data_IF_217718335620
#
_entry.id   IF_217718335620
#
_cell.length_a   1.000
_cell.length_b   1.000
_cell.length_c   1.000
_cell.angle_alpha   90.00
_cell.angle_beta   90.00
_cell.angle_gamma   90.00
#
_symmetry.space_group_name_H-M   'P 1'
#
loop_
_entity.id
_entity.type
_entity.pdbx_description
1 polymer ?
#
# COMPACT_ATOMS: atom_id res chain seq x y z
N UNK A 1 31.19 11.07 9.88
CA UNK A 1 30.65 10.40 9.74
C UNK A 1 30.06 9.96 8.71
N UNK A 2 30.14 8.71 7.54
CA UNK A 2 29.52 8.48 6.90
C UNK A 2 27.97 8.36 7.59
N UNK A 3 26.42 8.51 6.60
CA UNK A 3 25.31 8.68 6.94
C UNK A 3 25.34 7.45 6.98
N UNK A 4 24.36 6.86 7.87
CA UNK A 4 23.89 5.32 8.02
C UNK A 4 23.46 4.80 6.79
N UNK A 5 23.07 3.72 5.65
CA UNK A 5 22.11 3.50 4.98
C UNK A 5 20.98 3.88 5.52
N UNK A 6 19.40 3.86 4.80
CA UNK A 6 17.94 4.10 5.38
C UNK A 6 17.55 2.51 5.26
N UNK A 7 17.28 1.98 6.86
CA UNK A 7 16.65 0.66 6.95
C UNK A 7 15.36 0.29 5.70
N UNK A 8 15.77 -1.26 5.30
CA UNK A 8 14.64 -1.51 4.07
C UNK A 8 14.42 -2.65 5.00
N UNK A 9 13.18 -3.21 5.03
CA UNK A 9 12.21 -4.38 4.94
C UNK A 9 12.77 -5.35 3.63
N UNK A 10 13.02 -6.65 4.73
CA UNK A 10 13.79 -7.98 3.91
C UNK A 10 13.10 -8.22 2.59
N UNK A 11 11.95 -7.84 2.80
CA UNK A 11 10.67 -8.15 1.77
C UNK A 11 10.72 -7.18 0.41
N UNK A 12 10.79 -6.30 0.50
CA UNK A 12 11.58 -5.12 0.09
C UNK A 12 12.65 -5.21 -0.79
N UNK A 13 13.71 -5.83 -0.25
CA UNK A 13 14.44 -5.91 -0.53
C UNK A 13 14.99 -6.90 -1.53
N UNK A 14 14.39 -7.68 -1.67
CA UNK A 14 14.18 -9.24 -2.51
C UNK A 14 13.35 -8.44 -3.61
N UNK A 15 12.74 -7.73 -3.82
CA UNK A 15 11.91 -7.16 -5.16
C UNK A 15 12.90 -6.68 -6.43
N UNK A 16 12.48 -6.50 -7.61
CA UNK A 16 13.25 -6.34 -8.50
C UNK A 16 13.17 -4.67 -8.31
N UNK A 17 14.43 -3.98 -8.89
CA UNK A 17 14.68 -2.71 -9.17
C UNK A 17 14.76 -1.88 -10.60
N UNK A 18 14.35 -1.05 -10.98
CA UNK A 18 14.26 -0.02 -11.72
C UNK A 18 15.81 0.59 -11.69
N UNK A 19 16.22 0.72 -12.92
CA UNK A 19 17.37 1.72 -13.46
C UNK A 19 18.01 2.09 -12.29
N UNK A 20 17.11 3.21 -11.84
CA UNK A 20 17.51 4.25 -10.64
C UNK A 20 17.57 3.60 -9.28
N UNK A 21 17.30 2.25 -9.45
CA UNK A 21 17.16 1.48 -7.61
C UNK A 21 16.19 1.47 -7.23
N UNK A 22 15.24 2.11 -7.72
CA UNK A 22 14.20 1.87 -6.64
C UNK A 22 13.21 0.90 -6.79
N UNK A 23 12.83 -0.17 -5.35
CA UNK A 23 12.23 -1.33 -5.86
C UNK A 23 10.60 -1.17 -6.69
N UNK A 24 10.23 -2.16 -7.36
CA UNK A 24 9.31 -1.90 -8.44
C UNK A 24 8.18 -3.09 -7.17
N UNK A 25 6.91 -2.00 -6.61
CA UNK A 25 6.24 -2.92 -5.81
C UNK A 25 5.50 -3.74 -6.95
N UNK A 26 4.54 -4.78 -5.92
CA UNK A 26 4.10 -5.71 -6.55
C UNK A 26 3.00 -4.92 -7.78
N UNK A 27 1.98 -4.09 -6.88
CA UNK A 27 0.87 -3.49 -7.92
C UNK A 27 1.77 -2.48 -9.02
N UNK A 28 2.45 -2.49 -9.15
CA UNK A 28 2.88 -1.56 -9.98
C UNK A 28 3.03 -2.23 -11.59
N UNK A 29 2.34 -1.89 -12.56
CA UNK A 29 2.00 -2.61 -14.08
C UNK A 29 3.49 -2.34 -14.65
N UNK A 30 3.73 -3.21 -15.74
CA UNK A 30 4.51 -2.52 -16.98
C UNK A 30 3.45 -2.53 -18.08
N UNK A 31 4.63 -1.76 -18.95
CA UNK A 31 3.90 -1.58 -20.18
C UNK A 31 4.16 -2.45 -21.07
N UNK A 32 3.75 -2.14 -22.59
CA UNK A 32 4.32 -3.09 -23.63
C UNK A 32 5.59 -3.51 -23.81
N UNK A 33 6.76 -2.87 -23.31
CA UNK A 33 8.01 -2.87 -23.42
C UNK A 33 8.58 -3.43 -21.84
N UNK A 34 8.02 -3.87 -21.08
CA UNK A 34 8.19 -4.81 -19.76
C UNK A 34 8.42 -3.32 -18.82
N UNK A 35 8.56 -2.21 -18.73
CA UNK A 35 9.24 -0.99 -18.28
C UNK A 35 8.16 -0.94 -16.99
N UNK A 36 8.47 -0.07 -16.12
CA UNK A 36 7.43 -0.77 -14.56
C UNK A 36 6.97 1.15 -14.51
N UNK A 37 5.50 0.97 -14.61
CA UNK A 37 4.86 2.38 -14.55
C UNK A 37 3.93 2.60 -13.34
N UNK A 38 5.23 3.57 -12.51
CA UNK A 38 4.44 3.84 -11.02
C UNK A 38 3.77 5.40 -11.11
N UNK A 39 3.40 5.45 -12.09
CA UNK A 39 2.04 6.61 -11.97
C UNK A 39 0.80 6.16 -12.29
N UNK A 40 0.85 4.99 -11.80
CA UNK A 40 -0.63 3.89 -12.60
C UNK A 40 -0.13 2.52 -11.40
N UNK A 41 -1.51 2.34 -10.77
CA UNK A 41 -1.75 0.85 -10.31
C UNK A 41 -2.88 -0.30 -11.08
N UNK A 42 -1.93 -1.22 -11.47
CA UNK A 42 -2.18 -2.13 -12.34
C UNK A 42 -3.78 -3.25 -11.69
N UNK A 43 -4.98 -3.00 -12.38
CA UNK A 43 -5.91 -3.34 -11.70
C UNK A 43 -5.73 -4.54 -11.55
N UNK A 44 -5.73 -5.56 -12.38
CA UNK A 44 -5.19 -7.37 -12.07
C UNK A 44 -4.16 -7.27 -11.01
N UNK A 45 -3.51 -6.77 -10.53
CA UNK A 45 -2.80 -7.07 -9.56
C UNK A 45 -3.14 -6.27 -8.35
N UNK A 46 -3.58 -5.17 -8.36
CA UNK A 46 -4.59 -4.59 -7.21
C UNK A 46 -5.79 -5.80 -6.85
N UNK A 47 -6.48 -6.10 -7.59
CA UNK A 47 -7.04 -7.59 -6.95
C UNK A 47 -6.95 -8.60 -6.69
N UNK A 48 -5.75 -9.47 -7.10
CA UNK A 48 -4.93 -10.23 -6.84
C UNK A 48 -4.49 -9.69 -5.14
N UNK A 49 -3.97 -8.93 -4.94
CA UNK A 49 -3.17 -8.33 -3.61
C UNK A 49 -4.72 -7.97 -3.00
N UNK A 50 -5.97 -7.49 -3.12
CA UNK A 50 -7.17 -7.45 -2.39
C UNK A 50 -7.28 -8.92 -1.97
N UNK A 51 -7.87 -10.00 -2.78
CA UNK A 51 -8.49 -11.11 -2.71
C UNK A 51 -7.78 -12.19 -1.62
N UNK A 52 -6.29 -11.86 -2.14
CA UNK A 52 -5.42 -12.87 -1.92
C UNK A 52 -4.82 -12.27 0.05
N UNK A 53 -5.23 -10.65 0.05
CA UNK A 53 -4.85 -10.50 1.04
C UNK A 53 -3.37 -10.28 1.63
N UNK A 54 -2.51 -9.97 0.06
CA UNK A 54 -1.29 -9.21 0.13
C UNK A 54 -0.98 -8.34 0.35
N UNK A 55 0.30 -7.68 0.64
CA UNK A 55 0.86 -6.76 0.37
C UNK A 55 1.54 -6.24 -0.65
N UNK A 56 0.56 -4.60 -1.20
CA UNK A 56 0.69 -4.04 -2.32
C UNK A 56 2.33 -4.32 -2.26
N UNK A 57 2.92 -3.50 -1.67
CA UNK A 57 4.25 -3.39 -1.89
C UNK A 57 5.24 -4.83 -2.34
N UNK A 58 5.40 -5.50 -1.46
CA UNK A 58 6.32 -6.66 -1.42
C UNK A 58 5.45 -7.81 -1.95
N UNK A 59 4.29 -8.03 -2.13
CA UNK A 59 3.68 -9.34 -2.79
C UNK A 59 3.71 -10.35 -2.16
N UNK A 60 3.49 -10.44 -0.93
CA UNK A 60 3.73 -11.06 -0.09
C UNK A 60 2.64 -11.51 1.28
N UNK A 61 2.03 -12.39 1.59
CA UNK A 61 1.14 -12.64 2.22
C UNK A 61 1.27 -11.56 3.53
N UNK A 62 -0.29 -11.43 3.89
CA UNK A 62 -0.61 -10.56 5.28
C UNK A 62 -1.17 -11.63 5.83
N UNK A 63 -0.82 -11.88 7.07
CA UNK A 63 -0.91 -12.18 8.16
C UNK A 63 -2.69 -11.73 8.71
N UNK A 64 -3.68 -12.62 9.39
CA UNK A 64 -4.88 -11.75 10.27
C UNK A 64 -3.92 -10.70 11.33
N UNK A 65 -4.63 -9.74 11.22
CA UNK A 65 -4.51 -8.84 11.86
C UNK A 65 -4.68 -7.06 11.10
N UNK A 66 -4.30 -6.38 11.74
CA UNK A 66 -4.30 -4.77 11.12
C UNK A 66 -3.37 -4.60 9.97
N UNK A 67 -3.79 -3.79 9.15
CA UNK A 67 -3.47 -3.24 7.31
C UNK A 67 -3.42 -2.21 7.61
N UNK A 68 -2.03 -1.46 6.62
CA UNK A 68 -1.60 -0.39 6.81
C UNK A 68 -1.80 0.09 5.45
N UNK A 69 -1.96 1.44 5.19
CA UNK A 69 -1.78 2.45 4.18
C UNK A 69 -0.46 3.85 4.33
N UNK A 70 -0.63 4.02 3.39
CA UNK A 70 0.22 5.77 3.47
C UNK A 70 -1.32 6.37 2.62
N UNK A 71 -1.63 7.73 3.59
CA UNK A 71 -2.49 8.36 3.53
C UNK A 71 -1.96 10.26 3.18
N UNK A 72 -2.53 11.17 2.58
CA UNK A 72 -2.28 12.50 2.43
C UNK A 72 -2.81 13.08 3.61
N UNK A 73 -2.06 14.18 3.48
CA UNK A 73 -2.68 15.47 4.45
C UNK A 73 -4.75 15.55 4.78
N UNK A 74 -5.26 15.62 4.11
CA UNK A 74 -6.41 16.14 4.03
C UNK A 74 -7.40 14.77 4.75
N UNK A 75 -6.87 13.36 4.23
CA UNK A 75 -7.22 12.38 5.39
C UNK A 75 -6.64 12.12 6.51
N UNK A 76 -5.68 12.69 6.71
CA UNK A 76 -4.95 12.10 8.13
C UNK A 76 -5.49 13.26 8.99
N UNK A 77 -6.18 14.23 8.75
CA UNK A 77 -7.08 15.36 9.39
C UNK A 77 -8.06 14.75 9.63
N UNK A 78 -8.63 14.33 8.84
CA UNK A 78 -10.32 14.05 8.72
C UNK A 78 -10.24 12.50 9.94
N UNK A 79 -9.06 11.78 10.05
CA UNK A 79 -9.10 10.81 10.57
C UNK A 79 -8.86 11.29 12.10
N UNK A 80 -7.56 12.17 12.26
CA UNK A 80 -7.22 12.65 13.24
C UNK A 80 -8.71 13.03 14.14
N UNK A 81 -9.15 14.02 13.68
CA UNK A 81 -10.50 14.64 13.86
C UNK A 81 -11.63 13.72 14.44
N UNK A 82 -11.44 12.71 13.71
CA UNK A 82 -12.56 11.06 14.02
C UNK A 82 -11.98 10.78 15.28
N UNK A 83 -10.77 10.28 15.71
CA UNK A 83 -9.60 9.68 16.84
C UNK A 83 -10.16 10.72 17.73
N UNK A 84 -9.96 12.10 18.06
CA UNK A 84 -10.16 12.73 19.25
C UNK A 84 -11.60 12.55 19.49
N UNK A 85 -12.68 12.93 18.29
CA UNK A 85 -14.01 12.88 18.88
C UNK A 85 -14.16 11.36 19.38
N UNK A 86 -13.55 10.22 19.94
CA UNK A 86 -14.28 9.04 19.91
C UNK A 86 -14.48 8.14 19.08
N UNK A 87 -14.82 8.47 17.50
CA UNK A 87 -15.93 7.72 16.40
C UNK A 87 -14.58 6.41 16.25
N UNK A 88 -15.52 5.64 15.79
CA UNK A 88 -14.52 4.91 14.94
C UNK A 88 -14.79 5.11 13.45
N UNK A 89 -13.36 5.36 12.90
CA UNK A 89 -12.76 6.34 11.91
C UNK A 89 -12.60 4.93 10.94
N UNK A 90 -12.81 5.51 9.57
CA UNK A 90 -13.07 4.35 8.33
C UNK A 90 -12.70 5.67 6.92
N UNK A 91 -12.22 5.59 5.92
CA UNK A 91 -11.90 6.37 5.47
C UNK A 91 -13.41 6.43 4.81
N UNK A 92 -13.26 8.12 4.46
CA UNK A 92 -14.61 8.59 3.74
C UNK A 92 -14.94 8.56 2.34
N UNK A 93 -14.10 8.00 1.74
CA UNK A 93 -14.10 7.73 0.42
C UNK A 93 -13.21 6.41 -0.25
N UNK A 94 -13.61 5.71 -1.24
CA UNK A 94 -12.79 4.62 -1.62
C UNK A 94 -11.38 4.85 -1.86
N UNK A 95 -10.74 4.12 -1.82
CA UNK A 95 -8.94 3.95 -2.16
C UNK A 95 -8.53 3.29 -3.57
N UNK A 96 -8.06 3.90 -4.08
CA UNK A 96 -7.64 2.51 -5.33
C UNK A 96 -6.06 1.91 -4.87
N UNK A 97 -5.89 2.51 -3.49
CA UNK A 97 -4.10 1.80 -3.14
C UNK A 97 -4.80 0.60 -2.15
N UNK A 98 -4.40 -0.50 -2.24
CA UNK A 98 -4.74 -1.79 -1.87
C UNK A 98 -3.80 -1.35 -0.47
N UNK A 99 -3.94 -2.46 0.78
CA UNK A 99 -3.41 -2.55 1.90
C UNK A 99 -2.04 -2.90 1.98
N UNK A 100 -0.85 -2.76 2.65
CA UNK A 100 0.61 -3.49 3.06
C UNK A 100 0.79 -3.84 4.69
N UNK A 101 1.66 -4.44 4.89
CA UNK A 101 2.40 -4.79 6.28
C UNK A 101 2.47 -3.02 6.69
N UNK A 102 2.79 -2.92 7.92
CA UNK A 102 3.23 -2.32 8.56
C UNK A 102 4.76 -1.28 8.32
N UNK A 103 5.66 -2.24 8.01
CA UNK A 103 7.07 -2.13 7.74
C UNK A 103 6.64 -1.32 6.52
N UNK A 104 6.50 -1.89 5.52
CA UNK A 104 6.56 -1.65 4.03
C UNK A 104 5.55 0.02 3.92
N UNK A 105 4.37 0.07 4.57
CA UNK A 105 4.06 1.24 4.69
C UNK A 105 4.61 2.53 4.84
N UNK A 106 5.92 2.08 6.30
CA UNK A 106 6.75 3.31 6.59
C UNK A 106 7.71 3.31 6.00
N UNK A 107 8.25 2.15 5.12
CA UNK A 107 9.00 2.27 3.79
C UNK A 107 8.75 3.13 2.40
N UNK A 108 7.37 2.83 2.46
CA UNK A 108 7.25 3.20 1.64
C UNK A 108 6.62 5.21 1.23
N UNK A 109 6.57 5.08 2.49
CA UNK A 109 6.36 6.96 3.21
C UNK A 109 7.48 7.77 2.93
N UNK A 110 8.71 7.23 2.92
CA UNK A 110 9.82 7.86 2.67
C UNK A 110 10.74 7.70 1.47
N UNK A 111 10.18 6.40 0.98
CA UNK A 111 11.16 6.07 -0.25
C UNK A 111 10.40 6.52 -1.43
N UNK A 112 9.21 6.77 -1.49
CA UNK A 112 8.56 6.67 -3.10
C UNK A 112 8.43 8.57 -2.67
N UNK A 113 9.35 9.60 -4.30
CA UNK A 113 9.12 10.55 -4.49
C UNK A 113 7.91 11.30 -4.10
N UNK A 114 6.72 10.92 -4.65
CA UNK A 114 5.42 11.69 -4.11
C UNK A 114 5.17 11.39 -2.76
N UNK A 115 5.28 10.41 -1.95
CA UNK A 115 4.47 10.02 -0.95
C UNK A 115 5.52 10.64 -0.02
N UNK A 116 7.12 11.20 -0.04
CA UNK A 116 8.00 11.40 0.93
C UNK A 116 7.69 12.94 1.25
N UNK A 117 7.21 13.75 0.12
CA UNK A 117 7.43 15.16 0.54
C UNK A 117 6.07 15.79 0.31
N UNK A 118 5.32 16.94 0.73
CA UNK A 118 3.99 17.71 0.78
C UNK A 118 3.95 18.44 -0.64
N UNK A 119 5.24 19.27 -1.00
CA UNK A 119 5.00 19.33 -2.90
C UNK A 119 5.57 18.64 -3.68
N UNK A 120 5.61 17.88 -3.47
CA UNK A 120 6.14 16.79 -4.25
C UNK A 120 4.85 16.98 -5.56
N UNK A 121 5.28 16.64 -6.49
CA UNK A 121 4.40 16.89 -7.92
C UNK A 121 4.01 15.39 -8.79
N UNK A 122 2.77 15.30 -9.15
CA UNK A 122 2.31 14.45 -10.21
C UNK A 122 2.87 13.90 -11.81
N UNK A 123 3.79 13.49 -12.23
CA UNK A 123 4.45 13.43 -13.16
C UNK A 123 3.61 12.52 -14.26
N UNK A 124 2.69 12.68 -14.37
CA UNK A 124 1.81 12.17 -15.10
C UNK A 124 0.85 12.42 -14.90
N UNK A 125 -0.78 12.80 -15.72
CA UNK A 125 -1.94 13.07 -15.71
C UNK A 125 -2.46 11.23 -15.06
N UNK A 126 -3.17 11.51 -13.99
CA UNK A 126 -4.46 10.02 -13.74
C UNK A 126 -5.66 9.94 -13.90
N UNK A 127 -6.37 9.16 -13.73
CA UNK A 127 -7.82 9.07 -13.80
C UNK A 127 -7.93 8.36 -12.87
N UNK A 128 -8.82 8.71 -11.73
CA UNK A 128 -9.10 7.82 -10.51
C UNK A 128 -10.59 7.51 -9.90
N UNK A 129 -11.20 6.85 -9.97
CA UNK A 129 -12.55 6.76 -9.81
C UNK A 129 -13.61 7.87 -10.63
N UNK A 130 -13.26 8.41 -12.03
CA UNK A 130 -13.85 8.76 -12.68
C UNK A 130 -13.13 10.61 -12.26
N UNK A 131 -12.49 10.86 -11.73
CA UNK A 131 -11.59 11.82 -11.19
C UNK A 131 -10.46 12.04 -12.03
N UNK A 132 -10.31 13.16 -12.84
CA UNK A 132 -9.16 13.82 -13.65
C UNK A 132 -7.79 14.11 -12.83
N UNK A 133 -7.04 13.93 -12.38
CA UNK A 133 -5.63 14.04 -11.70
C UNK A 133 -4.91 14.34 -12.92
N UNK A 134 -4.50 16.38 -12.85
CA UNK A 134 -3.94 16.95 -13.55
C UNK A 134 -1.82 16.36 -13.39
N UNK A 135 -1.12 16.20 -14.14
CA UNK A 135 0.36 16.62 -13.92
C UNK A 135 0.51 17.14 -13.59
N UNK A 136 1.74 18.11 -12.60
CA UNK A 136 2.04 19.22 -11.84
C UNK A 136 0.88 19.16 -10.43
N UNK A 137 -0.27 18.29 -10.37
CA UNK A 137 -0.49 18.67 -9.75
C UNK A 137 0.14 17.97 -8.20
N UNK A 138 0.17 19.03 -7.01
CA UNK A 138 1.04 18.95 -5.45
C UNK A 138 0.15 18.14 -4.93
N UNK A 139 0.78 16.97 -3.81
CA UNK A 139 0.20 15.98 -3.15
C UNK A 139 -0.48 16.98 -2.25
N UNK A 140 -0.12 18.08 -1.84
CA UNK A 140 -0.35 18.92 -0.91
C UNK A 140 -0.03 18.87 0.60
N UNK A 141 -0.13 19.73 1.58
CA UNK A 141 0.11 19.51 3.03
C UNK A 141 -1.26 20.12 3.78
N UNK A 142 -1.47 20.04 4.84
CA UNK A 142 -1.90 20.87 6.01
C UNK A 142 -1.57 21.51 7.26
N UNK A 143 -2.29 22.20 7.84
CA UNK A 143 -1.61 22.50 9.18
C UNK A 143 -2.90 22.09 10.20
N UNK A 144 -2.13 21.12 11.00
CA UNK A 144 -3.04 20.71 12.06
C UNK A 144 -3.13 22.36 13.24
N UNK A 145 -4.16 22.59 13.25
CA UNK A 145 -5.62 23.64 13.98
C UNK A 145 -4.72 24.10 15.54
N UNK A 146 -4.85 22.80 16.32
CA UNK A 146 -4.30 23.22 17.73
C UNK A 146 -2.58 23.35 17.84
N UNK A 147 -1.98 22.22 16.85
CA UNK A 147 -0.58 22.54 17.15
C UNK A 147 0.08 23.75 16.25
N UNK A 148 -0.73 23.71 15.13
CA UNK A 148 0.00 24.41 14.56
C UNK A 148 1.13 23.85 14.09
N UNK A 149 1.31 22.35 13.67
CA UNK A 149 2.57 21.51 12.65
C UNK A 149 1.89 21.39 11.68
N UNK A 150 2.58 21.51 10.59
CA UNK A 150 2.23 21.13 8.86
C UNK A 150 2.18 19.62 9.09
N UNK A 151 1.05 18.98 8.43
CA UNK A 151 0.74 17.62 8.03
C UNK A 151 0.71 17.36 6.57
N UNK A 152 1.98 16.46 6.29
CA UNK A 152 2.25 16.18 4.60
C UNK A 152 1.49 15.17 4.30
N UNK A 153 1.65 14.24 5.86
CA UNK A 153 0.30 12.99 5.64
C UNK A 153 0.29 11.52 6.84
N UNK A 154 0.30 10.40 6.71
CA UNK A 154 0.41 9.57 7.79
C UNK A 154 0.51 8.18 7.19
N UNK A 155 1.37 7.70 7.82
CA UNK A 155 1.13 6.03 8.38
C UNK A 155 0.06 5.86 8.83
N UNK A 156 -1.19 4.66 8.48
CA UNK A 156 -2.43 4.40 8.98
C UNK A 156 -2.46 2.62 8.92
N UNK A 157 -2.87 2.56 10.14
CA UNK A 157 -3.50 0.86 10.61
C UNK A 157 -5.21 1.04 10.38
N UNK A 158 -5.40 0.31 10.03
CA UNK A 158 -6.59 -0.22 10.34
C UNK A 158 -6.83 -1.88 10.58
N UNK A 159 -8.09 -2.29 11.92
CA UNK A 159 -8.47 -3.41 11.73
C UNK A 159 -8.35 -4.23 10.73
N UNK A 160 -9.35 -3.72 9.89
CA UNK A 160 -9.73 -4.77 8.34
C UNK A 160 -10.02 -3.57 7.10
N UNK A 161 -10.12 -4.33 5.76
CA UNK A 161 -9.89 -3.76 4.58
C UNK A 161 -11.00 -4.35 3.73
N UNK A 162 -12.23 -4.04 3.11
CA UNK A 162 -13.54 -4.87 2.09
C UNK A 162 -12.95 -3.65 1.30
N UNK A 163 -13.31 -4.25 -0.01
CA UNK A 163 -13.07 -4.05 -1.53
C UNK A 163 -14.06 -4.29 -2.16
N UNK A 164 -14.28 -3.72 -3.53
CA UNK A 164 -15.35 -3.97 -4.65
C UNK A 164 -14.35 -3.31 -6.06
N UNK A 165 -14.85 -4.27 -6.53
CA UNK A 165 -14.79 -4.63 -7.84
C UNK A 165 -15.68 -4.82 -9.05
N UNK A 166 -15.82 -3.83 -9.94
CA UNK A 166 -16.42 -3.66 -11.08
C UNK A 166 -15.47 -4.55 -12.62
N UNK A 167 -15.81 -5.03 -13.18
CA UNK A 167 -15.29 -5.43 -14.40
C UNK A 167 -14.94 -4.12 -15.37
N UNK A 168 -13.64 -3.23 -15.80
CA UNK A 168 -13.32 -2.24 -16.32
C UNK A 168 -13.16 -1.17 -15.70
N UNK A 169 -13.58 -1.18 -14.20
CA UNK A 169 -13.74 0.08 -13.42
C UNK A 169 -11.89 -0.40 -12.07
N UNK A 170 -11.30 0.65 -11.47
CA UNK A 170 -10.00 0.83 -10.30
C UNK A 170 -11.28 0.08 -9.62
N UNK A 171 -10.24 -0.92 -8.81
CA UNK A 171 -10.61 -2.13 -7.52
C UNK A 171 -10.59 -0.83 -6.38
N UNK A 172 -11.70 -0.81 -5.38
CA UNK A 172 -11.81 0.29 -4.44
C UNK A 172 -11.90 -0.18 -3.09
N UNK A 173 -11.69 0.32 -2.80
CA UNK A 173 -10.94 -0.21 -1.33
C UNK A 173 -11.70 0.92 0.23
N UNK A 174 -12.01 0.26 1.23
CA UNK A 174 -12.54 0.81 2.46
C UNK A 174 -12.30 0.14 3.48
N UNK A 175 -11.17 1.27 4.56
CA UNK A 175 -10.41 0.16 5.22
C UNK A 175 -11.24 0.77 6.99
N UNK A 176 -11.28 0.27 7.51
CA UNK A 176 -12.39 0.40 8.70
C UNK A 176 -11.65 0.03 9.97
N UNK A 177 -11.77 0.69 11.22
CA UNK A 177 -11.63 0.14 12.69
C UNK A 177 -9.96 0.82 12.72
N UNK A 178 -9.68 2.11 12.76
CA UNK A 178 -8.54 2.85 12.93
C UNK A 178 -7.78 2.23 13.97
N UNK A 179 -6.92 1.82 13.85
CA UNK A 179 -6.01 1.06 14.98
C UNK A 179 -4.72 2.13 15.03
N UNK A 180 -4.12 2.42 14.17
CA UNK A 180 -2.85 3.50 14.27
C UNK A 180 -3.21 4.58 13.30
N UNK A 181 -2.61 5.54 13.98
CA UNK A 181 -2.62 7.04 12.68
C UNK A 181 -0.87 7.41 13.36
N UNK A 182 0.02 7.70 12.38
CA UNK A 182 1.14 8.39 12.14
C UNK A 182 1.51 10.04 11.51
N UNK A 183 1.12 10.69 11.60
CA UNK A 183 1.05 11.62 10.79
C UNK A 183 2.78 12.22 11.04
N UNK A 184 2.80 12.57 10.21
CA UNK A 184 4.19 13.55 9.32
C UNK A 184 4.41 14.29 8.61
N UNK A 185 5.17 15.73 8.79
CA UNK A 185 5.27 16.54 7.95
C UNK A 185 6.26 15.55 6.67
N UNK A 186 7.32 14.99 6.91
CA UNK A 186 7.88 14.53 5.55
C UNK A 186 8.03 12.68 5.86
N UNK A 187 7.84 12.35 4.38
CA UNK A 187 7.91 10.81 5.15
C UNK A 187 8.91 10.26 5.85
N UNK A 188 10.35 11.25 5.79
CA UNK A 188 11.62 10.63 6.61
C UNK A 188 11.61 10.52 8.15
N UNK A 189 10.38 11.61 8.58
CA UNK A 189 9.94 11.20 10.09
C UNK A 189 9.78 9.71 10.43
N UNK A 190 9.33 8.98 9.43
CA UNK A 190 9.05 7.68 9.83
C UNK A 190 10.15 6.55 9.74
N UNK A 191 11.29 6.66 9.61
CA UNK A 191 12.47 6.47 9.50
C UNK A 191 13.31 5.78 10.91
N UNK A 192 12.66 6.40 11.98
CA UNK A 192 12.76 6.22 13.34
C UNK A 192 11.80 4.58 13.67
N UNK A 193 10.86 4.93 13.25
CA UNK A 193 9.59 3.97 13.71
C UNK A 193 10.46 2.28 12.54
N UNK A 194 10.47 3.01 11.60
CA UNK A 194 11.01 1.62 10.83
C UNK A 194 11.77 0.71 11.15
N UNK A 195 12.71 1.62 11.68
CA UNK A 195 14.39 0.79 12.29
C UNK A 195 13.92 -0.12 13.46
N UNK A 196 13.17 0.53 14.64
CA UNK A 196 12.65 -0.25 15.75
C UNK A 196 11.44 -1.21 14.91
N UNK A 197 10.80 -0.93 13.97
CA UNK A 197 9.76 -2.35 13.76
C UNK A 197 10.83 -3.64 13.51
N UNK A 198 11.73 -2.91 12.18
CA UNK A 198 12.62 -4.22 11.53
C UNK A 198 13.56 -4.69 13.04
N UNK A 199 13.94 -3.84 13.93
CA UNK A 199 14.76 -4.59 15.57
C UNK A 199 14.18 -5.50 15.78
N UNK A 200 12.65 -5.62 16.27
CA UNK A 200 11.85 -6.11 16.73
C UNK A 200 11.37 -7.42 15.79
N UNK A 201 11.36 -7.36 14.71
CA UNK A 201 11.05 -8.43 13.42
C UNK A 201 12.61 -9.48 13.86
N UNK A 202 13.51 -8.89 13.88
CA UNK A 202 14.48 -9.58 14.08
C UNK A 202 14.82 -10.70 15.44
N UNK A 203 14.35 -9.83 16.24
CA UNK A 203 14.00 -10.87 18.18
C UNK A 203 13.25 -11.56 18.00
N UNK A 204 11.92 -11.80 17.07
CA UNK A 204 11.13 -12.67 17.38
C UNK A 204 11.83 -14.31 16.90
N UNK A 205 11.77 -14.98 18.30
CA UNK A 205 11.79 -16.28 17.84
C UNK A 205 11.23 -17.08 17.24
N UNK A 206 11.75 -17.79 15.90
CA UNK A 206 11.00 -18.86 14.75
C UNK A 206 11.25 -17.38 13.65
N UNK A 207 11.25 -16.76 13.47
CA UNK A 207 11.40 -15.45 12.50
C UNK A 207 12.21 -15.43 11.46
N UNK A 208 12.38 -15.05 10.16
CA UNK A 208 13.16 -15.31 8.90
C UNK A 208 14.53 -15.91 8.47
N UNK A 209 14.83 -16.98 9.33
CA UNK A 209 15.85 -17.85 9.02
C UNK A 209 15.93 -19.51 9.27
N UNK A 210 13.87 -20.33 9.94
CA UNK A 210 13.94 -21.33 9.89
C UNK A 210 13.48 -22.18 8.90
N UNK A 211 13.60 -22.82 8.11
CA UNK A 211 12.47 -23.84 7.05
C UNK A 211 11.47 -23.95 6.92
N UNK A 212 11.01 -24.04 8.00
CA UNK A 212 9.30 -24.27 8.29
C UNK A 212 8.24 -22.81 8.85
N UNK A 213 8.82 -21.87 8.91
CA UNK A 213 7.76 -20.84 9.37
C UNK A 213 6.83 -20.78 8.22
N UNK A 214 5.16 -20.77 8.95
CA UNK A 214 4.44 -20.83 8.01
C UNK A 214 4.15 -19.30 7.27
N UNK A 215 5.13 -18.69 7.30
CA UNK A 215 4.95 -17.02 6.35
C UNK A 215 6.37 -17.32 5.29
N UNK A 216 6.32 -18.30 5.04
CA UNK A 216 7.84 -18.44 3.70
C UNK A 216 7.14 -17.96 2.10
N UNK A 217 6.02 -17.51 2.14
CA UNK A 217 5.34 -17.41 0.65
C UNK A 217 6.25 -16.16 0.35
N UNK A 218 7.21 -16.08 -0.77
CA UNK A 218 7.47 -14.70 -1.10
C UNK A 218 6.80 -14.33 -2.27
N UNK A 219 6.88 -12.99 -2.27
CA UNK A 219 6.48 -12.52 -3.85
C UNK A 219 5.95 -13.92 -5.18
N UNK A 220 4.37 -13.84 -5.49
CA UNK A 220 4.75 -14.76 -6.39
C UNK A 220 5.68 -14.32 -7.73
N UNK A 221 6.28 -14.68 -8.89
CA UNK A 221 6.51 -14.84 -9.96
C UNK A 221 5.91 -13.61 -10.69
N UNK A 222 4.30 -13.87 -10.92
CA UNK A 222 3.54 -13.18 -11.96
C UNK A 222 3.40 -11.98 -11.44
N UNK A 223 3.29 -11.43 -10.01
CA UNK A 223 3.30 -10.29 -9.35
C UNK A 223 4.69 -9.53 -9.50
N UNK A 224 5.70 -9.97 -10.50
CA UNK A 224 6.89 -9.29 -10.37
C UNK A 224 7.44 -8.57 -11.69
N UNK A 225 7.22 -9.46 -12.53
CA UNK A 225 7.37 -9.44 -14.12
C UNK A 225 6.56 -9.94 -15.25
N UNK A 226 5.61 -10.45 -14.96
CA UNK A 226 4.85 -11.04 -16.09
C UNK A 226 3.14 -10.24 -15.78
N UNK A 227 2.97 -9.30 -16.43
CA UNK A 227 1.52 -8.89 -16.70
C UNK A 227 0.65 -9.54 -17.52
N UNK A 228 0.83 -10.34 -18.38
CA UNK A 228 -0.11 -11.51 -18.83
C UNK A 228 -0.39 -12.30 -18.02
N UNK A 229 0.48 -13.09 -17.20
CA UNK A 229 0.48 -14.21 -16.06
C UNK A 229 -0.62 -13.40 -14.85
N UNK A 230 -0.39 -12.08 -14.78
CA UNK A 230 -0.80 -11.54 -13.51
C UNK A 230 -2.71 -11.08 -13.96
N UNK A 231 -2.82 -10.76 -15.37
CA UNK A 231 -4.33 -11.02 -16.11
C UNK A 231 -4.98 -11.95 -16.30
N UNK A 232 -4.38 -13.09 -16.49
CA UNK A 232 -5.05 -14.51 -16.76
C UNK A 232 -5.30 -14.90 -15.26
N UNK A 233 -4.43 -14.77 -14.07
CA UNK A 233 -4.40 -15.44 -12.77
C UNK A 233 -5.80 -14.24 -12.31
N UNK A 234 -5.71 -12.78 -12.55
CA UNK A 234 -6.80 -12.54 -12.04
C UNK A 234 -8.18 -12.43 -12.59
N UNK A 235 -8.19 -13.20 -13.83
CA UNK A 235 -9.47 -13.62 -14.50
C UNK A 235 -9.79 -14.68 -13.48
N UNK A 236 -9.19 -15.64 -13.77
CA UNK A 236 -9.46 -17.16 -12.66
C UNK A 236 -9.86 -16.48 -11.33
N UNK A 237 -9.58 -15.79 -10.43
CA UNK A 237 -10.58 -15.44 -9.17
C UNK A 237 -11.50 -14.90 -9.55
N UNK A 238 -11.60 -14.19 -10.81
CA UNK A 238 -13.25 -13.66 -10.87
C UNK A 238 -13.98 -14.91 -11.05
N UNK A 239 -13.71 -15.73 -11.68
CA UNK A 239 -14.20 -16.94 -12.40
C UNK A 239 -14.56 -17.80 -11.45
N UNK A 240 -13.37 -17.84 -10.69
CA UNK A 240 -13.97 -18.74 -9.01
C UNK A 240 -15.24 -17.51 -8.25
N UNK A 241 -14.86 -16.79 -8.09
CA UNK A 241 -15.56 -15.98 -7.34
C UNK A 241 -17.39 -16.15 -8.22
N UNK A 242 -17.34 -15.45 -9.08
CA UNK A 242 -18.82 -16.10 -10.01
C UNK A 242 -19.30 -17.53 -9.72
N UNK A 243 -18.56 -18.52 -10.09
CA UNK A 243 -19.12 -19.85 -9.82
C UNK A 243 -19.69 -19.63 -8.37
N UNK A 244 -18.64 -19.36 -7.34
CA UNK A 244 -19.28 -19.73 -6.27
C UNK A 244 -20.47 -19.09 -5.64
N UNK A 245 -20.90 -17.86 -5.98
CA UNK A 245 -22.27 -16.82 -6.25
C UNK A 245 -23.20 -17.61 -7.18
N UNK A 246 -23.10 -18.64 -8.17
CA UNK A 246 -24.03 -19.26 -8.83
C UNK A 246 -24.57 -20.70 -8.06
N UNK A 247 -23.34 -21.21 -7.70
CA UNK A 247 -23.68 -22.57 -6.69
C UNK A 247 -24.71 -22.26 -5.42
N UNK A 248 -24.14 -21.20 -4.95
CA UNK A 248 -24.78 -20.78 -3.15
C UNK A 248 -25.90 -20.18 -3.84
N UNK A 249 -26.76 -20.05 -4.55
CA UNK A 249 -28.27 -19.35 -4.55
C UNK A 249 -29.03 -20.39 -5.17
N UNK A 250 -28.88 -21.65 -4.88
CA UNK A 250 -29.69 -23.36 -5.18
C UNK A 250 -29.73 -24.11 -3.96
N UNK A 251 -29.46 -23.29 -2.48
CA UNK A 251 -29.49 -24.45 -1.38
C UNK A 251 -30.74 -23.91 -0.64
#
# INVERSE_FOLDING_TARGET
MTPRPNPVPPAIAALPRDPRGYPIPAITPRDAEGRPTFAITGTARTLICAVERRCSICGTPMPPGPVYRVIAAAETEALSAARTAGRTAANKAPSPEPPGHRECMLFAAFTCPFLARPNARRGQDAHVFGESLTRGTARGSSTDDDSGAQVGGAVAGFADFEFRYVPGEQVAFLFTGLTELRPHHLGADQIPELTAVLEALREKPGGADGPDGPDTEGCPPYLLDDEAAAEAHARQILEAAMARQQGGAGS
#
